data_IF_935734034083
#
_entry.id   IF_935734034083
#
_cell.length_a   1.000
_cell.length_b   1.000
_cell.length_c   1.000
_cell.angle_alpha   90.00
_cell.angle_beta   90.00
_cell.angle_gamma   90.00
#
_symmetry.space_group_name_H-M   'P 1'
#
loop_
_entity.id
_entity.type
_entity.pdbx_description
1 polymer ?
#
# COMPACT_ATOMS: atom_id res chain seq x y z
N UNK A 1 -30.90 -20.63 -20.37
CA UNK A 1 -29.99 -20.54 -18.79
C UNK A 1 -30.94 -19.11 -18.50
N UNK A 2 -31.42 -18.82 -17.87
CA UNK A 2 -31.83 -17.36 -17.27
C UNK A 2 -31.07 -16.34 -17.21
N UNK A 3 -31.28 -15.32 -17.17
CA UNK A 3 -30.70 -13.90 -17.02
C UNK A 3 -30.35 -13.92 -15.24
N UNK A 4 -31.35 -14.85 -14.04
CA UNK A 4 -31.24 -14.62 -12.78
C UNK A 4 -29.94 -15.37 -12.47
N UNK A 5 -29.76 -16.59 -13.43
CA UNK A 5 -29.03 -18.05 -12.75
C UNK A 5 -27.45 -17.14 -13.26
N UNK A 6 -27.35 -16.56 -14.85
CA UNK A 6 -25.94 -15.73 -14.62
C UNK A 6 -26.13 -14.51 -13.96
N UNK A 7 -26.65 -13.90 -13.38
CA UNK A 7 -26.31 -12.87 -12.38
C UNK A 7 -25.74 -13.32 -11.05
N UNK A 8 -26.14 -14.51 -10.40
CA UNK A 8 -26.03 -14.90 -9.52
C UNK A 8 -24.70 -15.65 -9.33
N UNK A 9 -24.26 -16.19 -10.91
CA UNK A 9 -22.43 -16.90 -10.99
C UNK A 9 -21.48 -15.70 -10.88
N UNK A 10 -22.37 -14.94 -11.75
CA UNK A 10 -20.75 -13.56 -12.41
C UNK A 10 -21.10 -12.80 -10.43
N UNK A 11 -21.82 -12.97 -9.47
CA UNK A 11 -21.99 -12.05 -8.34
C UNK A 11 -21.04 -13.08 -7.33
N UNK A 12 -21.17 -13.95 -7.61
CA UNK A 12 -20.13 -15.08 -6.70
C UNK A 12 -18.81 -15.49 -7.60
N UNK A 13 -18.58 -15.04 -8.25
CA UNK A 13 -17.23 -15.03 -8.78
C UNK A 13 -16.26 -13.93 -8.51
N UNK A 14 -17.15 -12.74 -8.52
CA UNK A 14 -16.21 -11.29 -8.12
C UNK A 14 -16.41 -11.23 -6.73
N UNK A 15 -16.96 -11.87 -5.97
CA UNK A 15 -17.15 -12.20 -4.55
C UNK A 15 -15.53 -12.92 -3.74
N UNK A 16 -15.52 -13.73 -4.51
CA UNK A 16 -14.17 -15.27 -4.76
C UNK A 16 -12.64 -14.39 -4.95
N UNK A 17 -12.93 -12.87 -6.00
CA UNK A 17 -11.81 -12.17 -6.52
C UNK A 17 -11.42 -11.55 -5.28
N UNK A 18 -12.47 -10.77 -4.99
CA UNK A 18 -12.02 -9.95 -4.02
C UNK A 18 -11.26 -10.43 -2.87
N UNK A 19 -12.35 -11.67 -2.28
CA UNK A 19 -11.56 -12.46 -1.30
C UNK A 19 -9.98 -13.09 -1.44
N UNK A 20 -9.86 -13.14 -3.03
CA UNK A 20 -8.54 -13.69 -3.35
C UNK A 20 -7.38 -12.31 -3.55
N UNK A 21 -7.78 -11.06 -3.51
CA UNK A 21 -7.29 -9.88 -3.82
C UNK A 21 -6.72 -9.92 -1.89
N UNK A 22 -7.79 -10.29 -1.00
CA UNK A 22 -7.65 -9.84 0.79
C UNK A 22 -6.07 -10.81 0.77
N UNK A 23 -6.15 -11.71 0.77
CA UNK A 23 -5.11 -13.26 0.92
C UNK A 23 -4.24 -13.07 0.25
N UNK A 24 -3.89 -12.33 -1.00
CA UNK A 24 -3.19 -11.78 -2.12
C UNK A 24 -2.40 -10.50 -1.27
N UNK A 25 -2.68 -9.07 -1.16
CA UNK A 25 -2.44 -8.71 0.02
C UNK A 25 -1.67 -9.34 1.48
N UNK A 26 -2.79 -9.73 2.23
CA UNK A 26 -2.70 -11.01 3.29
C UNK A 26 -0.38 -11.16 3.05
N UNK A 27 -0.72 -12.47 2.20
CA UNK A 27 0.61 -13.02 1.83
C UNK A 27 1.74 -12.25 1.34
N UNK A 28 1.66 -10.91 1.24
CA UNK A 28 2.78 -9.95 1.38
C UNK A 28 3.48 -9.99 2.29
N UNK A 29 3.22 -10.22 4.14
CA UNK A 29 3.77 -10.00 5.28
C UNK A 29 4.77 -10.36 5.20
N UNK A 30 5.17 -11.18 4.64
CA UNK A 30 7.09 -11.39 4.92
C UNK A 30 7.42 -10.49 4.54
N UNK A 31 7.30 -9.81 3.46
CA UNK A 31 8.16 -8.34 3.27
C UNK A 31 7.53 -7.44 3.60
N UNK A 32 6.49 -7.33 4.18
CA UNK A 32 6.27 -5.95 5.08
C UNK A 32 7.18 -5.51 5.94
N UNK A 33 7.20 -4.39 6.69
CA UNK A 33 7.51 -3.84 7.64
C UNK A 33 7.39 -4.63 8.99
N UNK A 34 6.15 -4.78 9.34
CA UNK A 34 5.25 -5.45 10.42
C UNK A 34 6.10 -6.91 10.29
N UNK A 35 6.16 -7.91 9.46
CA UNK A 35 6.58 -8.81 8.85
C UNK A 35 7.94 -9.49 9.41
N UNK A 36 8.64 -8.53 8.78
CA UNK A 36 10.56 -8.57 9.22
C UNK A 36 10.60 -7.96 11.04
N UNK A 37 9.80 -7.34 11.26
CA UNK A 37 10.24 -6.28 12.57
C UNK A 37 10.49 -7.77 14.02
N UNK A 38 9.92 -9.00 13.83
CA UNK A 38 9.76 -10.10 14.46
C UNK A 38 11.15 -10.34 14.89
N UNK A 39 11.68 -10.32 13.29
CA UNK A 39 12.86 -10.86 12.95
C UNK A 39 14.18 -10.22 13.10
N UNK A 40 14.40 -9.14 13.65
CA UNK A 40 15.33 -7.79 13.88
C UNK A 40 16.14 -8.20 14.41
N UNK A 41 15.37 -8.53 16.00
CA UNK A 41 16.56 -8.96 17.08
C UNK A 41 16.95 -9.95 17.19
N UNK A 42 16.28 -11.28 16.37
CA UNK A 42 17.43 -12.91 16.22
C UNK A 42 17.45 -12.53 15.35
N UNK A 43 17.88 -11.47 14.19
CA UNK A 43 19.07 -11.34 13.16
C UNK A 43 20.16 -10.75 14.16
N UNK A 44 19.92 -9.79 14.69
CA UNK A 44 21.02 -9.04 15.36
C UNK A 44 22.13 -9.84 16.29
N UNK A 45 21.28 -11.11 17.10
CA UNK A 45 21.77 -11.95 17.91
C UNK A 45 22.94 -12.93 17.30
N UNK A 46 21.83 -13.61 16.43
CA UNK A 46 22.73 -14.40 15.53
C UNK A 46 24.03 -14.17 14.60
N UNK A 47 24.01 -13.14 13.96
CA UNK A 47 24.82 -12.69 13.18
C UNK A 47 26.17 -11.46 13.49
N UNK A 48 25.45 -11.44 14.82
CA UNK A 48 26.45 -10.31 15.87
C UNK A 48 26.95 -9.22 15.11
N UNK A 49 25.90 -8.75 14.49
CA UNK A 49 25.86 -7.40 13.69
C UNK A 49 25.02 -5.85 14.73
N UNK A 50 25.49 -5.17 14.79
CA UNK A 50 24.94 -3.68 15.63
C UNK A 50 23.67 -3.73 14.60
N UNK A 51 22.37 -3.56 16.03
CA UNK A 51 21.06 -3.26 15.26
C UNK A 51 21.34 -2.12 14.30
N UNK A 52 21.85 -0.94 14.13
CA UNK A 52 21.95 -0.17 13.13
C UNK A 52 22.27 -0.54 11.89
N UNK A 53 23.31 -0.98 11.72
CA UNK A 53 23.94 -2.01 10.37
C UNK A 53 22.43 -2.78 9.93
N UNK A 54 22.07 -3.40 10.49
CA UNK A 54 20.81 -4.64 10.23
C UNK A 54 19.98 -3.33 9.51
N UNK A 55 19.23 -2.11 10.46
CA UNK A 55 18.45 -1.52 9.70
C UNK A 55 18.84 -0.79 8.88
N UNK A 56 19.73 -0.48 8.92
CA UNK A 56 20.52 0.42 7.53
C UNK A 56 20.38 -0.88 6.26
N UNK A 57 20.93 -1.83 6.21
CA UNK A 57 20.53 -2.98 5.18
C UNK A 57 18.93 -2.84 4.81
N UNK A 58 18.02 -3.32 5.60
CA UNK A 58 17.12 -3.18 5.53
C UNK A 58 16.54 -2.00 5.35
N UNK A 59 16.66 -0.69 5.07
CA UNK A 59 16.39 0.41 4.39
C UNK A 59 17.44 0.53 3.21
N UNK A 60 18.14 0.16 3.17
CA UNK A 60 18.31 -0.03 1.62
C UNK A 60 18.45 -0.91 0.95
N UNK A 61 17.85 -1.92 1.34
CA UNK A 61 17.26 -3.43 0.46
C UNK A 61 15.88 -3.15 0.38
N UNK A 62 15.34 -2.85 1.02
CA UNK A 62 14.34 -2.00 0.54
C UNK A 62 13.87 -0.85 -0.54
N UNK A 63 14.61 0.33 0.06
CA UNK A 63 14.84 1.21 -1.26
C UNK A 63 15.35 0.21 -2.64
N UNK A 64 16.34 -0.49 -2.62
CA UNK A 64 16.85 -1.16 -4.07
C UNK A 64 15.88 -2.40 -4.36
N UNK A 65 15.06 -2.63 -3.47
CA UNK A 65 14.07 -3.85 -4.05
C UNK A 65 12.91 -3.04 -4.75
N UNK A 66 12.34 -1.88 -4.11
CA UNK A 66 11.38 -1.13 -4.78
C UNK A 66 11.22 -0.83 -5.88
N UNK A 67 12.83 -0.46 -6.31
CA UNK A 67 13.43 0.47 -7.71
C UNK A 67 12.76 -0.62 -9.10
N UNK A 68 12.44 -2.16 -8.78
CA UNK A 68 11.74 -3.05 -9.23
C UNK A 68 10.85 -3.03 -9.64
N UNK A 69 10.15 -1.96 -9.05
CA UNK A 69 8.12 -2.12 -9.64
C UNK A 69 7.63 -1.36 -10.19
N UNK A 70 8.94 -0.24 -11.57
CA UNK A 70 8.18 -0.15 -12.33
C UNK A 70 8.58 -1.32 -13.63
N UNK A 71 9.36 -1.88 -13.51
CA UNK A 71 9.95 -3.44 -14.74
C UNK A 71 8.75 -4.48 -14.01
N UNK A 72 8.29 -4.46 -12.92
CA UNK A 72 7.90 -5.57 -12.83
C UNK A 72 6.14 -5.16 -13.23
N UNK A 73 5.94 -3.49 -13.10
CA UNK A 73 4.93 -3.20 -13.61
C UNK A 73 4.35 -3.40 -15.10
N UNK A 74 5.62 -3.39 -15.75
CA UNK A 74 5.61 -3.49 -17.21
C UNK A 74 5.15 -5.00 -17.70
N UNK A 75 5.63 -5.99 -16.90
CA UNK A 75 5.55 -7.35 -16.69
C UNK A 75 4.10 -7.73 -16.36
N UNK A 76 3.16 -7.10 -15.51
CA UNK A 76 1.85 -7.22 -15.39
C UNK A 76 1.01 -6.47 -16.49
N UNK A 77 1.38 -5.64 -17.31
CA UNK A 77 0.82 -4.67 -18.10
C UNK A 77 0.71 -5.96 -19.48
N UNK A 78 1.97 -6.35 -19.50
CA UNK A 78 1.99 -7.25 -20.78
C UNK A 78 1.60 -8.64 -20.61
N UNK A 79 1.77 -9.50 -19.84
CA UNK A 79 1.50 -10.60 -19.30
C UNK A 79 -0.13 -11.22 -18.53
N UNK A 80 -0.26 -9.90 -18.03
CA UNK A 80 -1.56 -9.64 -17.13
C UNK A 80 -1.10 -10.46 -15.61
N UNK A 81 -2.54 -10.33 -14.60
CA UNK A 81 -1.95 -11.24 -13.37
C UNK A 81 -2.17 -12.69 -13.16
N UNK A 82 -2.81 -12.94 -14.12
CA UNK A 82 -3.15 -14.77 -13.96
C UNK A 82 -1.93 -15.36 -14.71
N UNK A 83 -0.58 -14.64 -15.38
CA UNK A 83 -0.10 -15.45 -15.70
C UNK A 83 1.70 -15.33 -14.64
N UNK A 84 1.23 -14.13 -13.99
CA UNK A 84 2.36 -13.51 -13.16
C UNK A 84 1.92 -13.84 -11.92
N UNK A 85 0.67 -14.20 -11.81
CA UNK A 85 0.62 -14.99 -10.24
C UNK A 85 1.48 -16.20 -9.52
N UNK A 86 1.45 -17.05 -10.37
CA UNK A 86 2.45 -17.98 -9.83
C UNK A 86 3.77 -18.35 -9.64
N UNK A 87 4.74 -17.05 -10.95
CA UNK A 87 5.71 -16.80 -10.92
C UNK A 87 5.97 -15.63 -9.80
N UNK A 88 5.42 -15.34 -9.21
CA UNK A 88 5.61 -14.20 -7.87
C UNK A 88 5.65 -14.42 -6.59
N UNK A 89 4.41 -15.96 -6.53
CA UNK A 89 4.31 -16.36 -5.39
C UNK A 89 5.22 -17.66 -5.12
N UNK A 90 6.26 -17.83 -6.39
CA UNK A 90 7.31 -19.10 -6.02
C UNK A 90 8.46 -17.92 -5.82
N UNK A 91 8.28 -16.64 -6.38
CA UNK A 91 9.71 -15.63 -5.98
C UNK A 91 9.27 -14.73 -4.74
N UNK A 92 8.44 -14.96 -4.27
CA UNK A 92 7.94 -14.51 -2.77
C UNK A 92 8.98 -15.87 -1.44
N UNK A 93 8.26 -17.12 -2.28
CA UNK A 93 8.67 -17.72 -1.44
C UNK A 93 10.14 -18.37 -1.21
N UNK A 94 10.58 -18.33 -2.64
CA UNK A 94 12.10 -18.01 -2.75
C UNK A 94 13.13 -17.23 -1.82
N UNK A 95 12.36 -16.07 -2.08
CA UNK A 95 12.80 -14.49 -0.88
C UNK A 95 13.12 -15.07 0.56
N UNK A 96 11.96 -16.13 0.41
CA UNK A 96 11.87 -16.37 2.11
C UNK A 96 12.72 -17.19 2.48
N UNK A 97 13.13 -18.26 1.43
CA UNK A 97 14.23 -19.30 1.39
C UNK A 97 15.48 -18.56 1.37
N UNK A 98 16.12 -17.64 0.70
CA UNK A 98 17.16 -16.41 0.69
C UNK A 98 17.46 -16.18 2.01
N UNK A 99 16.39 -15.87 2.94
CA UNK A 99 16.14 -15.31 3.59
C UNK A 99 16.95 -16.16 4.91
N UNK A 100 16.53 -17.53 4.59
CA UNK A 100 17.10 -18.58 5.85
C UNK A 100 18.24 -18.81 5.68
N UNK A 101 19.25 -18.65 4.03
CA UNK A 101 20.57 -18.80 3.65
C UNK A 101 21.69 -18.01 4.51
N UNK A 102 20.82 -16.82 4.73
CA UNK A 102 21.75 -15.22 5.27
C UNK A 102 22.22 -16.02 6.62
N UNK A 103 23.68 -15.24 6.45
CA UNK A 103 24.69 -15.72 6.87
C UNK A 103 26.12 -14.39 7.44
N UNK A 104 25.69 -13.44 6.43
CA UNK A 104 26.81 -12.43 6.95
C UNK A 104 26.09 -11.40 6.07
N UNK A 105 26.29 -9.58 6.57
CA UNK A 105 25.74 -8.73 6.68
C UNK A 105 25.41 -8.66 4.96
N UNK A 106 26.49 -8.63 3.93
CA UNK A 106 26.09 -8.49 2.51
C UNK A 106 24.94 -9.58 2.33
N UNK A 107 24.65 -10.69 2.65
CA UNK A 107 23.58 -11.76 1.94
C UNK A 107 22.41 -11.58 2.86
N UNK A 108 22.26 -10.66 4.11
CA UNK A 108 21.56 -10.05 4.76
C UNK A 108 20.38 -8.67 4.01
N UNK A 109 21.49 -7.71 3.71
CA UNK A 109 20.92 -6.94 2.44
C UNK A 109 20.67 -7.31 1.25
N UNK A 110 20.93 -8.40 0.64
CA UNK A 110 20.32 -8.65 -0.81
C UNK A 110 19.11 -9.88 -0.18
N UNK A 111 19.08 -10.35 0.78
CA UNK A 111 18.32 -10.84 0.92
C UNK A 111 16.76 -10.03 1.71
N UNK A 112 17.11 -8.67 2.03
CA UNK A 112 16.08 -7.63 2.18
C UNK A 112 15.65 -6.97 0.76
N UNK A 113 16.74 -7.44 -0.20
CA UNK A 113 16.33 -6.92 -1.92
C UNK A 113 15.30 -7.60 -2.37
N UNK A 114 15.47 -8.38 -2.66
CA UNK A 114 14.64 -9.95 -3.01
C UNK A 114 13.76 -10.14 -2.16
N UNK A 115 13.25 -9.90 -1.19
CA UNK A 115 11.85 -10.34 -0.60
C UNK A 115 11.06 -9.17 -0.59
N UNK A 116 11.49 -8.11 -0.63
CA UNK A 116 11.07 -6.50 -0.70
C UNK A 116 10.78 -6.28 -2.56
N UNK A 117 11.32 -7.27 -3.45
CA UNK A 117 11.03 -6.77 -4.70
C UNK A 117 10.01 -7.80 -5.24
N UNK A 118 9.97 -9.14 -4.48
CA UNK A 118 9.25 -9.97 -4.54
C UNK A 118 7.40 -9.68 -4.28
N UNK A 119 7.87 -9.49 -2.71
CA UNK A 119 6.43 -9.12 -1.88
C UNK A 119 5.79 -8.08 -2.50
N UNK A 120 6.65 -7.26 -2.18
CA UNK A 120 5.82 -5.38 -2.12
C UNK A 120 5.85 -5.49 -3.37
N UNK A 121 6.88 -5.54 -4.39
CA UNK A 121 6.92 -4.94 -5.50
C UNK A 121 5.95 -5.75 -6.66
N UNK A 122 6.16 -7.05 -6.09
CA UNK A 122 5.82 -8.43 -7.52
C UNK A 122 4.30 -8.60 -6.82
N UNK A 123 4.04 -8.88 -5.62
CA UNK A 123 2.84 -9.65 -5.69
C UNK A 123 2.09 -8.90 -4.99
N UNK A 124 2.12 -7.90 -4.38
CA UNK A 124 1.34 -6.74 -4.62
C UNK A 124 0.60 -5.68 -5.54
N UNK A 125 1.56 -5.83 -6.60
CA UNK A 125 0.94 -4.86 -7.71
C UNK A 125 0.61 -5.93 -8.99
N UNK A 126 0.62 -7.41 -8.77
CA UNK A 126 0.36 -8.20 -9.57
C UNK A 126 -1.57 -8.27 -8.83
N UNK A 127 -2.00 -8.27 -7.60
CA UNK A 127 -3.09 -8.21 -6.32
C UNK A 127 -4.08 -6.87 -7.42
N UNK A 128 -3.01 -5.66 -7.03
CA UNK A 128 -3.67 -4.57 -7.20
C UNK A 128 -4.27 -4.72 -8.88
N UNK A 129 -3.35 -5.22 -9.26
CA UNK A 129 -3.99 -4.95 -10.94
C UNK A 129 -5.27 -6.11 -11.63
N UNK A 130 -5.16 -7.05 -10.40
CA UNK A 130 -6.20 -8.13 -10.90
C UNK A 130 -7.89 -7.44 -10.45
N UNK A 131 -7.52 -6.90 -9.34
CA UNK A 131 -8.96 -5.72 -8.77
C UNK A 131 -9.13 -4.55 -9.86
N UNK A 132 -8.20 -4.08 -10.11
CA UNK A 132 -8.71 -2.83 -11.04
C UNK A 132 -9.15 -3.75 -12.59
N UNK A 133 -9.04 -4.62 -12.64
CA UNK A 133 -9.61 -5.29 -14.27
C UNK A 133 -10.83 -5.76 -13.87
N UNK A 134 -10.96 -5.95 -12.38
CA UNK A 134 -12.40 -7.19 -12.23
C UNK A 134 -13.18 -6.02 -12.03
N UNK A 135 -12.95 -5.01 -11.45
CA UNK A 135 -13.91 -4.24 -10.72
C UNK A 135 -14.02 -2.47 -11.19
N UNK A 136 -15.10 -1.78 -11.51
CA UNK A 136 -15.07 -0.37 -11.79
C UNK A 136 -15.95 0.96 -10.49
N UNK A 137 -17.03 0.39 -11.05
CA UNK A 137 -18.18 0.85 -9.93
C UNK A 137 -17.73 0.34 -8.15
N UNK A 138 -16.94 -0.66 -7.98
CA UNK A 138 -16.55 -1.04 -6.43
C UNK A 138 -15.30 -0.95 -6.05
N UNK A 139 -14.47 -0.74 -7.10
CA UNK A 139 -12.95 -0.89 -7.44
C UNK A 139 -12.41 0.17 -5.55
N UNK A 140 -12.93 0.90 -5.03
CA UNK A 140 -12.58 1.56 -3.96
C UNK A 140 -12.86 0.49 -2.86
N UNK A 141 -14.00 0.13 -2.67
CA UNK A 141 -14.30 -0.41 -1.46
C UNK A 141 -13.53 -1.86 -1.54
N UNK A 142 -13.41 -2.43 -3.06
CA UNK A 142 -13.23 -3.81 -3.07
C UNK A 142 -11.33 -3.81 -2.62
N UNK A 143 -10.44 -2.91 -3.05
CA UNK A 143 -9.44 -2.38 -2.74
C UNK A 143 -9.28 -2.19 -1.41
N UNK A 144 -9.90 -1.02 -0.77
CA UNK A 144 -9.95 -1.10 0.83
C UNK A 144 -10.05 -2.45 1.24
N UNK A 145 -10.83 -3.51 1.29
CA UNK A 145 -11.31 -4.89 1.08
C UNK A 145 -9.60 -5.62 1.36
N UNK A 146 -9.09 -5.29 -0.02
CA UNK A 146 -8.08 -6.08 0.04
C UNK A 146 -6.81 -5.61 0.89
N UNK A 147 -6.12 -4.11 1.12
CA UNK A 147 -6.04 -3.65 1.93
C UNK A 147 -5.64 -3.96 3.53
N UNK A 148 -7.25 -4.28 4.02
CA UNK A 148 -7.40 -5.09 5.25
C UNK A 148 -6.33 -6.68 4.92
N UNK A 149 -5.64 -6.94 4.22
CA UNK A 149 -5.18 -8.29 4.39
C UNK A 149 -4.05 -7.59 4.53
N UNK A 150 -3.55 -6.34 4.85
CA UNK A 150 -2.17 -5.88 5.62
C UNK A 150 -2.22 -5.90 6.75
N UNK A 151 -3.16 -5.38 7.10
CA UNK A 151 -3.82 -5.41 8.90
C UNK A 151 -3.80 -6.78 9.56
N UNK A 152 -4.35 -7.42 8.95
CA UNK A 152 -4.73 -8.96 9.04
C UNK A 152 -3.17 -9.79 9.16
N UNK A 153 -2.98 -9.24 8.23
CA UNK A 153 -1.21 -9.94 8.03
C UNK A 153 -0.16 -9.59 9.19
N UNK A 154 -0.28 -8.03 9.33
CA UNK A 154 0.56 -7.46 11.00
C UNK A 154 -0.28 -8.40 12.24
N UNK A 155 -1.82 -8.45 12.30
CA UNK A 155 -2.10 -9.16 13.42
C UNK A 155 -1.94 -10.57 13.45
N UNK A 156 -2.34 -11.03 12.63
CA UNK A 156 -2.11 -12.77 12.55
C UNK A 156 -0.34 -13.26 12.38
N UNK A 157 -0.05 -13.02 11.51
CA UNK A 157 1.42 -13.34 11.10
C UNK A 157 2.86 -13.32 12.92
N UNK A 158 3.03 -12.38 12.61
CA UNK A 158 3.88 -12.28 13.84
C UNK A 158 3.69 -12.98 14.93
N UNK A 159 2.67 -12.85 15.70
CA UNK A 159 2.12 -13.87 17.13
C UNK A 159 1.96 -15.37 16.71
N UNK A 160 2.07 -15.94 15.52
CA UNK A 160 2.18 -17.57 14.99
C UNK A 160 3.32 -17.62 14.68
N UNK A 161 4.44 -16.79 14.38
CA UNK A 161 5.54 -17.55 13.57
C UNK A 161 6.58 -16.99 15.13
N UNK A 162 6.49 -15.85 16.10
CA UNK A 162 6.97 -15.86 16.77
C UNK A 162 7.70 -17.05 17.85
N UNK A 163 6.70 -18.29 18.12
CA UNK A 163 6.84 -19.67 18.48
C UNK A 163 8.02 -20.16 17.83
N UNK A 164 7.79 -20.20 16.52
CA UNK A 164 8.98 -21.05 15.64
C UNK A 164 10.27 -20.11 15.42
N UNK A 165 10.09 -19.32 15.64
CA UNK A 165 11.59 -17.70 16.21
C UNK A 165 11.99 -18.39 16.97
N UNK A 166 11.66 -18.63 17.98
CA UNK A 166 12.06 -18.77 20.21
C UNK A 166 12.75 -20.62 19.86
N UNK A 167 11.46 -21.06 19.23
CA UNK A 167 11.95 -22.82 19.56
C UNK A 167 12.92 -23.51 18.35
N UNK A 168 12.76 -22.61 17.55
CA UNK A 168 13.61 -23.55 15.87
C UNK A 168 14.55 -22.61 15.09
N UNK A 169 14.32 -20.91 15.57
CA UNK A 169 15.54 -19.92 15.06
C UNK A 169 14.85 -19.17 13.96
N UNK A 170 15.23 -18.28 13.41
CA UNK A 170 14.16 -17.50 12.35
C UNK A 170 14.58 -17.99 10.96
N UNK A 171 15.60 -18.49 10.26
CA UNK A 171 15.83 -19.08 9.91
C UNK A 171 14.49 -20.35 9.21
N UNK A 172 14.16 -20.76 10.32
CA UNK A 172 13.54 -21.98 9.61
C UNK A 172 12.05 -21.20 10.05
N UNK A 173 11.90 -19.99 10.30
CA UNK A 173 10.61 -19.08 10.68
C UNK A 173 10.10 -18.47 9.44
N UNK A 174 11.50 -18.87 8.45
CA UNK A 174 11.55 -17.89 6.89
C UNK A 174 11.29 -19.12 6.09
N UNK A 175 11.37 -20.43 6.29
CA UNK A 175 10.98 -21.33 5.45
C UNK A 175 9.42 -21.69 6.07
N UNK A 176 8.84 -21.51 7.13
CA UNK A 176 7.62 -21.47 7.69
C UNK A 176 6.97 -20.72 7.00
N UNK A 177 6.90 -19.62 6.81
CA UNK A 177 6.38 -18.74 5.97
C UNK A 177 6.48 -19.01 4.12
N UNK A 178 7.89 -19.28 3.93
CA UNK A 178 7.85 -19.79 2.33
C UNK A 178 6.65 -21.08 2.59
N UNK A 179 6.49 -21.97 2.98
CA UNK A 179 5.61 -22.89 2.92
C UNK A 179 4.21 -22.84 2.87
N UNK A 180 3.89 -21.72 3.84
CA UNK A 180 2.76 -21.15 4.06
C UNK A 180 2.45 -20.19 2.88
N UNK A 181 3.09 -19.32 2.41
CA UNK A 181 2.67 -18.62 0.88
C UNK A 181 2.71 -19.48 -0.20
N UNK A 182 3.34 -20.64 -0.01
CA UNK A 182 3.10 -21.22 -1.32
C UNK A 182 1.71 -22.35 -0.96
N UNK A 183 1.56 -22.62 0.27
CA UNK A 183 0.35 -23.31 0.48
C UNK A 183 -0.99 -22.36 0.12
N UNK A 184 -1.17 -21.26 0.37
CA UNK A 184 -1.88 -20.62 0.43
C UNK A 184 -2.28 -19.87 -1.06
N UNK A 185 -1.00 -19.28 -1.38
CA UNK A 185 -1.60 -18.35 -2.44
C UNK A 185 -1.42 -19.25 -4.07
N UNK A 186 -0.44 -20.57 -3.80
CA UNK A 186 -0.64 -21.63 -5.41
C UNK A 186 -1.94 -22.14 -5.84
N UNK A 187 -2.78 -22.20 -4.86
CA UNK A 187 -4.28 -22.68 -5.04
C UNK A 187 -5.20 -21.47 -5.19
N UNK A 188 -4.63 -20.32 -4.13
CA UNK A 188 -6.04 -19.26 -4.49
C UNK A 188 -5.45 -18.38 -5.83
N UNK A 189 -3.83 -18.42 -6.06
CA UNK A 189 -3.53 -18.01 -7.41
C UNK A 189 -4.38 -18.73 -8.62
N UNK A 190 -3.96 -19.71 -9.11
CA UNK A 190 -4.39 -20.89 -10.00
C UNK A 190 -6.09 -20.65 -10.03
N UNK A 191 -6.70 -20.95 -8.62
CA UNK A 191 -7.92 -20.94 -9.13
C UNK A 191 -8.69 -19.50 -9.31
N UNK A 192 -8.56 -18.82 -8.88
CA UNK A 192 -8.83 -17.26 -8.49
C UNK A 192 -8.59 -15.60 -9.37
N UNK A 193 -6.86 -16.03 -9.71
CA UNK A 193 -6.29 -14.81 -10.43
C UNK A 193 -6.80 -15.34 -11.82
N UNK A 194 -7.02 -14.04 -12.40
CA UNK A 194 -8.18 -14.12 -13.82
C UNK A 194 -7.89 -12.76 -14.85
N UNK A 195 -7.33 -12.47 -15.58
CA UNK A 195 -6.93 -11.16 -16.47
C UNK A 195 -8.49 -10.48 -16.47
N UNK A 196 -9.05 -10.61 -17.30
CA UNK A 196 -10.53 -10.19 -17.21
C UNK A 196 -11.81 -10.89 -16.55
N UNK A 197 -12.86 -10.59 -16.02
CA UNK A 197 -13.91 -11.25 -15.87
C UNK A 197 -14.64 -12.15 -16.99
N UNK A 198 -14.65 -11.50 -18.30
CA UNK A 198 -15.22 -11.92 -19.25
C UNK A 198 -14.41 -13.03 -19.90
N UNK A 199 -13.39 -13.73 -19.28
CA UNK A 199 -12.41 -14.63 -19.56
C UNK A 199 -13.44 -16.07 -18.74
N UNK A 200 -13.73 -16.07 -17.53
CA UNK A 200 -14.64 -16.73 -16.20
C UNK A 200 -16.21 -16.45 -17.11
N UNK A 201 -16.17 -16.08 -18.20
CA UNK A 201 -17.93 -15.58 -18.08
C UNK A 201 -18.86 -14.84 -17.05
N UNK A 202 -17.82 -13.86 -15.95
CA UNK A 202 -18.12 -13.44 -15.05
C UNK A 202 -18.29 -11.80 -16.02
N UNK A 203 -19.30 -10.93 -15.40
CA UNK A 203 -19.19 -9.61 -15.54
C UNK A 203 -18.70 -8.84 -14.77
N UNK A 204 -18.27 -7.54 -14.73
CA UNK A 204 -17.59 -6.82 -13.97
C UNK A 204 -18.48 -6.56 -13.07
N UNK A 205 -18.08 -6.08 -11.70
CA UNK A 205 -18.89 -5.34 -10.84
C UNK A 205 -19.82 -6.11 -9.86
N UNK A 206 -19.83 -7.77 -10.11
CA UNK A 206 -20.93 -8.43 -9.91
C UNK A 206 -21.79 -8.71 -10.73
N UNK A 207 -21.56 -8.17 -12.04
CA UNK A 207 -23.03 -8.54 -12.71
C UNK A 207 -23.49 -7.30 -12.73
N UNK A 208 -23.53 -6.36 -11.88
CA UNK A 208 -24.22 -4.82 -12.14
C UNK A 208 -23.94 -4.13 -12.78
N UNK A 209 -24.40 -3.75 -14.32
CA UNK A 209 -24.27 -2.66 -15.18
C UNK A 209 -24.08 -1.93 -14.28
N UNK A 210 -23.34 -0.14 -14.33
CA UNK A 210 -23.67 0.55 -14.35
C UNK A 210 -25.10 1.23 -15.07
N UNK A 211 -25.57 1.91 -14.63
CA UNK A 211 -26.25 2.53 -15.20
C UNK A 211 -25.72 3.74 -16.06
N UNK A 212 -25.86 3.55 -17.54
CA UNK A 212 -25.31 4.62 -18.43
C UNK A 212 -23.69 4.51 -18.64
N UNK A 213 -23.04 3.30 -18.12
CA UNK A 213 -21.60 3.06 -18.18
C UNK A 213 -21.04 2.21 -19.70
N UNK A 214 -20.76 2.82 -20.29
CA UNK A 214 -19.54 2.12 -21.82
C UNK A 214 -18.71 1.31 -20.67
N UNK A 215 -18.24 0.12 -20.77
CA UNK A 215 -17.33 -0.39 -21.09
C UNK A 215 -16.00 0.53 -20.79
N UNK A 216 -15.06 0.78 -19.98
CA UNK A 216 -13.72 1.86 -20.56
C UNK A 216 -13.14 0.72 -21.35
N UNK A 217 -12.82 1.74 -22.51
CA UNK A 217 -12.05 0.96 -23.94
C UNK A 217 -10.28 0.32 -22.71
N UNK A 218 -10.14 -0.94 -23.55
CA UNK A 218 -8.44 -0.37 -22.93
C UNK A 218 -7.38 -0.01 -23.45
N UNK A 219 -7.93 1.20 -23.09
CA UNK A 219 -7.24 2.34 -23.72
C UNK A 219 -6.51 3.41 -21.81
N UNK A 220 -5.18 3.53 -22.38
CA UNK A 220 -4.89 4.09 -21.00
C UNK A 220 -3.50 4.27 -21.82
N UNK A 221 -3.13 5.93 -20.40
CA UNK A 221 -1.92 6.37 -20.94
C UNK A 221 -0.74 5.58 -20.77
N UNK A 222 0.32 5.86 -21.75
CA UNK A 222 1.34 5.72 -21.31
C UNK A 222 2.50 6.34 -20.24
N UNK A 223 3.64 5.73 -19.43
CA UNK A 223 4.34 6.70 -18.41
C UNK A 223 4.67 7.73 -19.48
N UNK A 224 5.12 7.90 -20.82
CA UNK A 224 5.40 9.54 -21.00
C UNK A 224 4.46 10.38 -21.10
N UNK A 225 3.41 9.78 -21.62
CA UNK A 225 2.35 10.75 -21.99
C UNK A 225 1.83 10.84 -20.19
N UNK A 226 1.82 9.89 -19.51
CA UNK A 226 1.37 10.51 -18.03
C UNK A 226 1.67 11.23 -17.38
N UNK A 227 3.47 11.26 -17.40
CA UNK A 227 4.31 12.33 -16.92
C UNK A 227 4.10 14.23 -17.12
N UNK A 228 3.07 14.25 -18.58
CA UNK A 228 2.42 15.74 -18.84
C UNK A 228 1.29 15.64 -18.25
N UNK A 229 0.55 14.97 -17.54
CA UNK A 229 -0.39 15.22 -17.07
C UNK A 229 -0.46 15.49 -16.00
N UNK A 230 -1.20 16.74 -15.04
CA UNK A 230 -1.54 17.20 -13.84
C UNK A 230 -2.31 15.91 -12.84
N UNK A 231 -2.35 14.79 -13.56
CA UNK A 231 -2.68 14.14 -12.80
C UNK A 231 -1.81 12.83 -12.12
N UNK A 232 -0.74 12.92 -12.63
CA UNK A 232 0.12 12.16 -12.12
C UNK A 232 1.28 12.48 -11.67
N UNK A 233 1.42 14.03 -11.27
CA UNK A 233 2.04 14.76 -10.19
C UNK A 233 1.18 15.19 -8.82
N UNK A 234 -0.38 15.28 -9.32
CA UNK A 234 -1.04 14.85 -7.99
C UNK A 234 -1.51 13.75 -7.61
N UNK A 235 -0.95 12.21 -8.31
CA UNK A 235 -0.78 11.47 -7.13
C UNK A 235 0.60 11.25 -6.90
N UNK A 236 1.84 11.69 -7.49
CA UNK A 236 3.35 11.94 -6.96
C UNK A 236 2.86 12.03 -5.60
N UNK A 237 2.63 13.81 -5.59
CA UNK A 237 2.76 14.43 -4.62
C UNK A 237 1.38 13.76 -3.41
N UNK A 238 0.40 13.25 -3.66
CA UNK A 238 -0.34 12.52 -2.39
C UNK A 238 0.37 11.09 -1.87
N UNK A 239 1.34 10.36 -2.96
CA UNK A 239 1.96 9.48 -2.37
C UNK A 239 3.15 9.77 -1.38
N UNK A 240 3.69 10.97 -1.55
CA UNK A 240 5.40 11.65 -0.98
C UNK A 240 4.40 12.04 0.20
N UNK A 241 3.30 12.95 0.27
CA UNK A 241 2.66 13.22 1.14
C UNK A 241 2.07 12.26 3.02
N UNK A 242 1.99 10.84 2.02
CA UNK A 242 1.34 9.88 2.64
C UNK A 242 2.28 8.89 3.24
N UNK A 243 3.05 8.85 2.07
CA UNK A 243 4.44 8.00 3.31
C UNK A 243 5.54 8.86 3.62
N UNK A 244 5.51 9.71 3.12
CA UNK A 244 6.79 10.75 3.70
C UNK A 244 6.22 11.67 5.22
N UNK A 245 5.18 12.47 4.90
CA UNK A 245 4.51 12.60 6.61
C UNK A 245 3.95 11.63 7.13
N UNK A 246 3.47 10.87 6.62
CA UNK A 246 3.09 9.67 7.72
C UNK A 246 4.31 9.21 8.26
N UNK A 247 5.36 8.68 7.71
CA UNK A 247 6.95 8.24 7.92
C UNK A 247 7.18 8.91 9.31
N UNK A 248 7.31 10.41 8.93
CA UNK A 248 8.23 11.44 9.50
C UNK A 248 7.51 11.88 10.37
N UNK A 249 6.16 12.13 10.59
CA UNK A 249 5.30 12.18 11.99
C UNK A 249 4.68 10.93 12.97
N UNK A 250 4.91 9.85 12.36
CA UNK A 250 5.03 8.52 13.02
C UNK A 250 6.51 8.49 14.22
N UNK A 251 7.66 8.79 13.15
CA UNK A 251 8.92 8.44 13.77
C UNK A 251 9.12 9.74 14.79
N UNK A 252 8.67 10.78 14.82
CA UNK A 252 8.69 12.46 15.78
C UNK A 252 7.97 11.93 16.85
N UNK A 253 6.61 11.21 16.56
CA UNK A 253 5.48 11.25 17.75
C UNK A 253 5.83 10.87 19.25
N UNK A 254 6.47 10.29 19.66
CA UNK A 254 6.32 10.06 20.80
C UNK A 254 7.55 11.56 21.44
N UNK A 255 8.48 11.63 20.72
CA UNK A 255 9.15 13.38 20.95
C UNK A 255 8.47 14.48 21.16
N UNK A 256 7.28 14.59 19.97
CA UNK A 256 6.36 15.60 19.79
C UNK A 256 5.39 16.17 20.82
N UNK A 257 4.95 14.71 21.14
CA UNK A 257 3.99 14.64 22.35
C UNK A 257 4.49 14.36 23.76
N UNK A 258 5.58 14.48 23.99
CA UNK A 258 6.94 14.57 24.81
C UNK A 258 7.01 16.17 25.31
N UNK A 259 7.90 16.88 24.33
CA UNK A 259 7.72 17.99 24.28
C UNK A 259 6.33 19.50 24.08
N UNK A 260 5.36 18.38 24.17
CA UNK A 260 3.62 18.48 24.71
C UNK A 260 3.05 18.22 25.76
N UNK A 261 4.49 17.87 26.50
CA UNK A 261 4.31 17.87 28.30
C UNK A 261 3.06 16.69 29.03
N UNK A 262 2.85 15.80 27.32
CA UNK A 262 2.28 14.53 27.40
C UNK A 262 3.24 13.11 28.39
N UNK A 263 2.75 12.73 29.03
CA UNK A 263 3.38 11.55 29.44
C UNK A 263 3.56 10.36 28.29
N UNK A 264 4.48 9.68 28.29
CA UNK A 264 5.23 8.13 27.29
C UNK A 264 3.70 7.83 26.85
N UNK A 265 3.02 7.23 28.46
CA UNK A 265 2.12 6.03 28.26
C UNK A 265 1.12 6.90 26.70
N UNK A 266 0.45 7.89 27.32
CA UNK A 266 -0.47 8.88 26.71
C UNK A 266 0.11 8.70 24.96
N UNK A 267 1.33 9.32 24.79
CA UNK A 267 1.76 8.93 23.25
C UNK A 267 1.80 7.95 22.98
N UNK A 268 1.70 6.92 23.32
CA UNK A 268 2.11 5.56 22.73
C UNK A 268 0.15 4.56 22.74
N UNK A 269 -0.48 5.80 23.46
CA UNK A 269 -1.92 5.03 23.46
C UNK A 269 -2.35 5.93 22.26
N UNK A 270 -2.40 7.25 21.66
CA UNK A 270 -2.41 8.08 20.20
C UNK A 270 -1.84 7.35 19.17
N UNK A 271 -1.17 6.40 19.55
CA UNK A 271 -0.54 5.69 18.17
C UNK A 271 -1.85 4.28 17.98
N UNK A 272 -2.55 3.89 18.79
CA UNK A 272 -3.57 3.40 18.82
C UNK A 272 -4.78 4.30 18.14
N UNK A 273 -4.60 5.40 18.91
CA UNK A 273 -5.98 5.98 17.84
C UNK A 273 -5.83 6.47 16.92
N UNK A 274 -3.95 6.61 16.27
CA UNK A 274 -4.18 6.78 15.11
C UNK A 274 -4.28 5.65 13.99
N UNK A 275 -3.82 4.48 14.85
CA UNK A 275 -4.42 3.26 13.69
C UNK A 275 -5.52 3.07 13.47
N UNK A 276 -6.68 2.95 14.42
CA UNK A 276 -7.55 2.97 14.79
C UNK A 276 -8.39 3.67 13.38
N UNK A 277 -8.36 5.23 13.31
CA UNK A 277 -8.76 6.12 12.28
C UNK A 277 -8.36 6.11 10.91
N UNK A 278 -6.98 5.25 11.03
CA UNK A 278 -6.58 5.03 9.83
C UNK A 278 -7.35 3.78 9.18
N UNK A 279 -7.81 2.79 9.84
CA UNK A 279 -8.55 1.65 9.80
C UNK A 279 -10.05 1.89 8.91
N UNK A 280 -10.39 2.90 9.64
CA UNK A 280 -11.57 3.48 9.64
C UNK A 280 -11.65 4.25 8.48
N UNK A 281 -11.11 5.26 8.28
CA UNK A 281 -10.65 6.17 6.83
C UNK A 281 -10.47 5.85 5.75
N UNK A 282 -9.81 4.00 5.91
CA UNK A 282 -9.50 3.10 4.45
C UNK A 282 -10.45 2.75 4.82
N UNK A 283 -11.64 1.88 4.86
CA UNK A 283 -12.86 1.67 4.63
C UNK A 283 -14.06 2.78 4.09
N UNK A 284 -13.71 3.92 4.72
CA UNK A 284 -14.98 5.40 4.55
C UNK A 284 -14.57 5.56 3.13
N UNK A 285 -13.21 5.95 3.03
CA UNK A 285 -12.85 6.37 1.55
C UNK A 285 -12.81 5.89 0.53
N UNK A 286 -12.93 3.95 0.45
CA UNK A 286 -13.03 3.17 -0.39
C UNK A 286 -14.77 3.66 -1.11
N UNK A 287 -15.46 3.88 0.26
CA UNK A 287 -16.98 3.68 -0.64
C UNK A 287 -17.07 5.68 -1.08
N UNK A 288 -16.49 6.26 -0.13
CA UNK A 288 -16.63 7.77 -1.09
C UNK A 288 -16.01 7.94 -2.17
N UNK A 289 -14.70 7.09 -2.54
CA UNK A 289 -14.45 7.29 -4.27
C UNK A 289 -15.26 6.45 -4.63
N UNK A 290 -16.19 5.27 -4.51
CA UNK A 290 -17.12 4.55 -5.78
C UNK A 290 -18.09 5.80 -5.99
N UNK A 291 -18.16 6.97 -4.63
CA UNK A 291 -19.58 7.80 -4.51
C UNK A 291 -19.19 8.95 -6.17
N UNK A 292 -18.08 9.25 -5.38
CA UNK A 292 -17.31 11.01 -5.74
C UNK A 292 -16.24 10.60 -6.60
N UNK A 293 -15.66 9.25 -6.75
CA UNK A 293 -14.11 9.42 -7.48
C UNK A 293 -12.96 9.78 -6.45
N UNK A 294 -12.18 9.58 -6.98
CA UNK A 294 -10.68 9.56 -6.34
C UNK A 294 -10.47 11.43 -6.05
N UNK A 295 -10.50 12.12 -6.80
CA UNK A 295 -10.02 13.17 -6.54
C UNK A 295 -10.61 14.31 -5.46
N UNK A 296 -11.68 14.21 -5.10
CA UNK A 296 -12.43 14.83 -4.16
C UNK A 296 -12.26 14.34 -3.09
N UNK A 297 -11.95 12.66 -2.54
CA UNK A 297 -11.32 12.34 -2.00
C UNK A 297 -10.23 12.26 -1.05
N UNK A 298 -9.02 12.36 -2.38
CA UNK A 298 -7.99 13.00 -2.19
C UNK A 298 -7.85 14.48 -1.31
N UNK A 299 -8.65 15.66 -1.47
CA UNK A 299 -8.72 16.60 -1.17
C UNK A 299 -8.83 16.58 0.33
N UNK A 300 -10.10 15.72 0.36
CA UNK A 300 -10.33 15.55 1.78
C UNK A 300 -9.40 14.90 3.02
N UNK A 301 -8.22 14.37 2.28
CA UNK A 301 -7.35 13.66 2.60
C UNK A 301 -5.98 14.96 2.99
N UNK A 302 -6.42 15.88 2.02
CA UNK A 302 -5.15 16.71 2.32
C UNK A 302 -5.52 17.52 3.39
N UNK A 303 -7.22 17.99 3.21
CA UNK A 303 -7.40 19.03 4.61
C UNK A 303 -6.95 17.77 5.83
N UNK A 304 -7.30 16.64 6.15
CA UNK A 304 -6.80 15.77 7.41
C UNK A 304 -5.39 16.36 7.50
N UNK A 305 -4.64 16.07 6.35
CA UNK A 305 -3.10 16.53 6.57
C UNK A 305 -2.76 17.77 7.53
N UNK A 306 -3.37 18.98 6.83
CA UNK A 306 -3.29 20.46 7.03
C UNK A 306 -4.08 20.75 8.46
N UNK A 307 -5.18 20.05 8.86
CA UNK A 307 -5.51 19.79 10.36
C UNK A 307 -4.47 19.28 11.16
N UNK A 308 -4.10 18.21 10.86
CA UNK A 308 -3.60 17.21 11.88
C UNK A 308 -1.84 18.16 12.31
N UNK A 309 -1.74 18.28 10.97
CA UNK A 309 -0.17 19.80 11.45
C UNK A 309 -0.75 20.79 12.41
N UNK A 310 -1.71 21.44 11.80
CA UNK A 310 -2.14 22.73 12.72
C UNK A 310 -2.50 22.43 14.17
N UNK A 311 -3.55 21.38 14.44
CA UNK A 311 -3.56 20.26 15.82
C UNK A 311 -2.04 20.67 16.67
N UNK A 312 -0.93 19.86 16.05
CA UNK A 312 0.20 19.84 16.32
C UNK A 312 1.23 20.51 16.84
N UNK A 313 0.84 21.78 16.00
CA UNK A 313 1.57 23.29 15.76
C UNK A 313 0.67 24.13 16.91
N UNK A 314 -0.27 23.85 17.16
CA UNK A 314 -0.99 25.36 17.88
C UNK A 314 -1.72 25.02 19.62
N UNK A 315 -1.94 23.54 19.47
CA UNK A 315 -2.30 23.17 20.77
C UNK A 315 -1.99 21.07 20.86
N UNK A 316 -0.75 21.21 21.79
CA UNK A 316 -0.25 19.92 21.78
C UNK A 316 -0.79 19.38 23.23
N UNK A 317 -1.69 19.96 23.48
CA UNK A 317 -2.13 19.23 24.85
C UNK A 317 -3.14 18.15 24.67
N UNK A 318 -3.52 17.43 25.70
CA UNK A 318 -4.07 15.97 25.27
C UNK A 318 -5.18 15.99 24.27
N UNK A 319 -6.19 17.00 24.28
CA UNK A 319 -7.21 17.33 23.02
C UNK A 319 -7.15 17.31 22.11
N UNK A 320 -5.90 18.10 21.63
CA UNK A 320 -5.23 18.37 20.26
C UNK A 320 -4.27 17.44 19.90
N UNK A 321 -3.62 16.55 21.08
CA UNK A 321 -2.95 15.33 20.73
C UNK A 321 -3.67 13.96 19.77
N UNK A 322 -4.83 13.64 20.65
CA UNK A 322 -6.27 12.85 20.29
C UNK A 322 -6.71 13.41 18.44
N UNK A 323 -7.03 14.75 18.75
CA UNK A 323 -7.12 15.27 17.36
C UNK A 323 -6.38 15.25 16.02
N UNK A 324 -5.37 15.84 16.76
CA UNK A 324 -3.68 15.12 15.50
C UNK A 324 -3.67 13.55 15.27
N UNK A 325 -3.47 12.59 16.16
CA UNK A 325 -3.53 11.43 15.56
C UNK A 325 -4.70 11.27 14.94
N UNK A 326 -5.97 11.08 15.30
CA UNK A 326 -7.01 10.55 14.60
C UNK A 326 -7.04 11.11 12.79
N UNK A 327 -6.91 12.40 12.56
CA UNK A 327 -6.38 13.27 11.87
C UNK A 327 -5.64 12.77 10.50
N UNK A 328 -4.90 11.90 11.41
CA UNK A 328 -3.20 11.92 10.60
C UNK A 328 -3.37 10.62 10.26
N UNK A 329 -4.33 9.73 10.98
CA UNK A 329 -4.42 8.22 10.61
C UNK A 329 -5.51 8.26 9.51
N UNK A 330 -6.55 9.04 10.12
CA UNK A 330 -7.03 9.25 8.27
C UNK A 330 -6.87 10.15 7.43
N UNK A 331 -5.75 10.73 7.61
CA UNK A 331 -5.03 10.80 6.05
C UNK A 331 -4.47 10.29 5.54
N UNK A 332 -3.42 9.09 6.21
CA UNK A 332 -2.92 8.08 6.30
C UNK A 332 -4.02 7.41 5.22
N UNK A 333 -4.78 7.05 5.80
CA UNK A 333 -5.95 5.77 5.37
C UNK A 333 -6.47 6.04 3.41
N UNK A 334 -6.64 7.27 4.01
CA UNK A 334 -7.66 7.99 2.87
C UNK A 334 -6.65 8.17 1.76
N UNK A 335 -5.30 8.89 1.81
CA UNK A 335 -4.87 9.27 0.63
C UNK A 335 -3.95 7.78 -0.21
N UNK A 336 -4.23 6.96 1.11
CA UNK A 336 -3.48 5.49 0.44
C UNK A 336 -4.55 4.67 -0.15
N UNK A 337 -5.92 4.87 -0.19
CA UNK A 337 -6.98 4.34 -0.87
C UNK A 337 -6.88 5.34 -2.30
N UNK A 338 -7.30 6.36 -2.29
CA UNK A 338 -7.47 7.34 -3.10
C UNK A 338 -6.32 6.66 -4.27
N UNK A 339 -4.68 6.78 -3.66
CA UNK A 339 -3.48 6.17 -4.45
C UNK A 339 -3.81 4.57 -5.48
N UNK A 340 -4.22 3.84 -4.35
CA UNK A 340 -4.42 2.32 -4.99
C UNK A 340 -5.79 2.41 -5.86
N UNK A 341 -6.56 3.20 -5.60
CA UNK A 341 -8.10 3.39 -6.38
C UNK A 341 -7.91 3.96 -7.87
N UNK A 342 -7.69 5.58 -7.51
CA UNK A 342 -7.66 6.40 -8.15
C UNK A 342 -7.10 6.21 -8.81
N UNK A 343 -5.65 5.39 -9.30
CA UNK A 343 -4.81 5.75 -10.41
C UNK A 343 -5.69 5.36 -11.97
N UNK A 344 -6.48 4.10 -11.64
CA UNK A 344 -7.02 3.18 -12.57
C UNK A 344 -8.56 4.36 -13.03
N UNK A 345 -8.81 4.97 -12.52
CA UNK A 345 -9.41 6.07 -12.47
C UNK A 345 -9.00 7.19 -13.55
N UNK A 346 -7.61 7.76 -13.49
CA UNK A 346 -6.83 8.84 -13.83
C UNK A 346 -6.19 8.42 -14.99
N UNK A 347 -6.02 7.79 -15.03
CA UNK A 347 -4.81 6.83 -16.49
C UNK A 347 -5.26 5.74 -17.16
N UNK A 348 -6.58 5.08 -17.08
CA UNK A 348 -6.90 3.61 -17.31
C UNK A 348 -6.14 2.28 -17.04
N UNK A 349 -6.52 1.90 -17.96
CA UNK A 349 -5.75 0.50 -17.21
C UNK A 349 -4.93 -0.30 -18.43
N UNK A 350 -4.74 -0.33 -19.29
CA UNK A 350 -3.30 -0.62 -20.44
C UNK A 350 -1.84 -0.31 -19.43
N UNK A 351 -1.75 0.42 -19.38
CA UNK A 351 -0.27 0.90 -18.81
C UNK A 351 -0.27 1.00 -17.40
N UNK A 352 -1.18 1.07 -16.56
CA UNK A 352 -1.49 0.97 -14.96
C UNK A 352 -0.03 0.82 -14.40
N UNK A 353 0.38 -0.81 -14.61
CA UNK A 353 1.31 -1.19 -13.62
C UNK A 353 2.48 -0.45 -13.61
N UNK A 354 2.91 -0.15 -14.94
CA UNK A 354 4.06 0.90 -15.03
C UNK A 354 3.82 2.08 -14.02
N UNK A 355 2.87 2.94 -14.40
CA UNK A 355 2.37 3.92 -13.93
C UNK A 355 2.32 3.90 -12.26
N UNK A 356 1.74 2.87 -11.82
CA UNK A 356 1.97 2.53 -10.79
C UNK A 356 2.74 2.40 -9.44
N UNK A 357 3.77 1.28 -10.62
CA UNK A 357 5.44 0.80 -10.36
C UNK A 357 6.44 1.98 -10.06
N UNK A 358 5.77 3.14 -11.33
CA UNK A 358 6.89 4.85 -10.89
C UNK A 358 6.45 5.34 -9.30
N UNK A 359 5.23 5.35 -9.44
CA UNK A 359 4.49 6.22 -8.56
C UNK A 359 5.04 5.83 -6.84
N UNK A 360 4.88 4.20 -7.04
CA UNK A 360 5.20 3.37 -5.77
C UNK A 360 7.23 3.86 -5.27
N UNK A 361 7.63 4.30 -6.35
CA UNK A 361 8.99 4.29 -6.33
C UNK A 361 9.10 5.82 -5.26
N UNK A 362 8.53 6.70 -6.34
CA UNK A 362 8.07 8.17 -5.68
C UNK A 362 7.91 8.34 -4.63
N UNK A 363 6.87 7.48 -3.96
CA UNK A 363 6.49 7.37 -2.90
C UNK A 363 7.39 6.63 -1.36
N UNK A 364 7.81 6.01 -2.12
CA UNK A 364 9.08 5.76 -0.91
C UNK A 364 10.34 6.21 -0.82
N UNK A 365 10.91 7.12 -2.00
CA UNK A 365 11.76 8.17 -2.33
C UNK A 365 10.97 9.50 -0.77
N UNK A 366 9.62 9.43 -0.71
CA UNK A 366 9.35 10.28 0.47
C UNK A 366 9.04 9.82 1.67
N UNK A 367 9.13 8.38 1.92
CA UNK A 367 8.99 7.85 2.84
C UNK A 367 10.59 7.79 3.14
N UNK A 368 11.61 7.92 2.79
CA UNK A 368 12.93 8.12 3.09
C UNK A 368 13.19 9.68 3.43
N UNK A 369 12.76 10.46 2.59
CA UNK A 369 13.43 12.09 2.76
C UNK A 369 12.29 12.57 3.87
N UNK A 370 11.01 12.31 4.30
CA UNK A 370 10.22 12.52 4.94
C UNK A 370 10.77 12.93 6.52
N UNK A 371 11.23 12.19 7.53
CA UNK A 371 12.24 12.17 8.37
C UNK A 371 12.98 13.24 8.58
N UNK A 372 13.93 13.50 7.32
CA UNK A 372 14.95 14.59 7.23
C UNK A 372 14.53 15.75 7.48
N UNK A 373 13.47 16.39 6.63
CA UNK A 373 12.67 17.30 7.24
C UNK A 373 12.88 18.09 8.54
N UNK A 374 12.67 17.62 9.41
CA UNK A 374 13.21 17.29 11.17
C UNK A 374 14.34 17.58 11.30
N UNK A 375 15.35 17.56 10.45
CA UNK A 375 16.71 17.80 10.88
C UNK A 375 17.06 19.29 10.40
N UNK A 376 16.34 19.91 9.85
CA UNK A 376 16.06 21.17 9.59
C UNK A 376 15.57 22.14 10.93
N UNK A 377 14.12 22.22 10.97
CA UNK A 377 13.53 21.92 12.66
C UNK A 377 12.22 21.69 12.41
N UNK A 378 11.31 21.67 13.90
CA UNK A 378 9.98 21.08 13.81
C UNK A 378 9.19 22.02 12.87
N UNK A 379 9.37 23.81 12.73
CA UNK A 379 8.58 24.37 12.78
C UNK A 379 9.06 24.25 10.69
N UNK A 380 10.29 24.07 10.53
CA UNK A 380 10.56 24.68 8.97
C UNK A 380 9.43 23.14 8.29
N UNK A 381 9.90 21.56 8.63
CA UNK A 381 9.50 20.56 8.58
C UNK A 381 7.85 20.46 8.49
N UNK A 382 7.08 21.25 9.26
CA UNK A 382 5.29 21.24 9.23
C UNK A 382 5.32 22.13 7.97
N UNK A 383 6.18 23.18 7.60
CA UNK A 383 5.77 23.96 7.08
C UNK A 383 5.94 23.73 5.53
N UNK A 384 7.33 22.60 5.46
CA UNK A 384 7.18 22.00 4.64
C UNK A 384 6.16 20.76 3.37
N UNK A 385 5.78 20.29 4.39
CA UNK A 385 4.43 19.81 4.57
C UNK A 385 3.38 19.95 4.09
N UNK A 386 2.62 21.21 5.00
CA UNK A 386 1.52 21.93 4.00
C UNK A 386 1.64 22.97 2.88
N UNK A 387 3.09 23.56 2.74
CA UNK A 387 3.78 23.64 1.02
C UNK A 387 3.44 22.40 0.17
N UNK A 388 3.93 21.53 0.14
CA UNK A 388 3.39 20.15 -0.75
C UNK A 388 2.08 19.95 -0.37
N UNK A 389 1.33 19.42 0.72
CA UNK A 389 0.17 19.57 1.29
C UNK A 389 -0.85 21.09 0.02
N UNK A 390 -0.53 22.08 -0.57
CA UNK A 390 -1.00 23.15 -1.17
C UNK A 390 -0.86 23.16 -2.60
N UNK A 391 0.16 22.79 -2.65
CA UNK A 391 0.73 22.82 -4.29
C UNK A 391 -0.42 21.27 -4.89
N UNK A 392 -0.55 20.21 -3.83
CA UNK A 392 -1.45 18.90 -4.24
C UNK A 392 -2.43 19.15 -4.57
N UNK A 393 -3.24 20.00 -3.49
CA UNK A 393 -4.39 20.70 -3.77
C UNK A 393 -4.69 21.35 -4.45
N UNK A 394 -3.92 22.39 -5.01
CA UNK A 394 -4.03 23.23 -6.33
C UNK A 394 -4.23 22.28 -7.87
N UNK A 395 -2.92 21.53 -7.49
CA UNK A 395 -2.82 20.28 -8.54
C UNK A 395 -4.26 19.72 -8.97
N UNK A 396 -5.02 19.14 -7.88
CA UNK A 396 -5.87 18.25 -8.00
C UNK A 396 -7.34 19.27 -8.14
N UNK A 397 -7.55 20.20 -7.86
CA UNK A 397 -8.34 21.54 -8.28
C UNK A 397 -8.49 21.50 -9.87
N UNK A 398 -7.24 22.04 -10.54
CA UNK A 398 -6.65 22.16 -11.62
C UNK A 398 -7.34 21.11 -12.46
N UNK A 399 -6.64 19.31 -11.79
CA UNK A 399 -6.77 18.41 -12.96
C UNK A 399 -9.04 18.17 -12.90
N UNK A 400 -9.36 18.55 -11.96
CA UNK A 400 -10.98 18.94 -12.18
C UNK A 400 -11.93 20.07 -12.75
N UNK A 401 -11.44 20.92 -12.73
CA UNK A 401 -11.74 21.74 -13.91
C UNK A 401 -11.44 21.18 -15.24
N UNK A 402 -10.52 20.37 -15.45
CA UNK A 402 -9.53 19.90 -16.95
C UNK A 402 -10.08 18.27 -17.01
N UNK A 403 -10.85 17.80 -16.56
CA UNK A 403 -11.13 16.86 -16.50
C UNK A 403 -10.95 16.33 -17.86
N UNK A 404 -10.54 15.15 -18.32
CA UNK A 404 -10.51 14.53 -19.75
C UNK A 404 -12.02 14.35 -20.11
N UNK A 405 -12.55 14.81 -20.89
CA UNK A 405 -13.56 14.85 -21.84
C UNK A 405 -13.54 13.45 -22.25
N UNK A 406 -14.35 12.88 -21.36
CA UNK A 406 -15.14 11.35 -22.08
C UNK A 406 -15.39 11.68 -23.26
N UNK A 407 -14.31 11.30 -24.39
CA UNK A 407 -14.58 11.07 -26.02
C UNK A 407 -14.87 10.05 -25.86
#
# INVERSE_FOLDING_TARGET
MTSSARGASSATSGGLVAIAALIGVFATTPGQTVGVSAFIDPMVADLGLDRAHVLLLYSLGTFLGILTAPFIGKLVDRFGPRRLIVPVVVAVAAACGVMSLVNNAWSLGAGFLVLRAAAIAGLSLVTMQMVNLWFDRFRGRITALAMMGLALGGLVIPPLIEPVIQGQGWRTAYLVQAAGVLAVMLPVGLAFYRNRPEESGAARDFGRRAAGGTSMPAVGLTLAESLHTNAFWYFSAITILSNGVGTALMLDHVRAMAAAGLARDSAIGLLGAMTTAQAVATLGSGALIDRFGARPVGLLGLCFLGFSVTCLWTNPALGGGIAYAATLGAMIGTLQIVYSAGLAEAFGLKHLGTIRGTLFVVGVSGAAAGPLAFLLSPAMAYSIFLGIAAVAATLGLVAMRFGVKKT
#
